data_IF_302995568757
#
_entry.id   IF_302995568757
#
_cell.length_a   1.000
_cell.length_b   1.000
_cell.length_c   1.000
_cell.angle_alpha   90.00
_cell.angle_beta   90.00
_cell.angle_gamma   90.00
#
_symmetry.space_group_name_H-M   'P 1'
#
loop_
_entity.id
_entity.type
_entity.pdbx_description
1 polymer ?
#
# COMPACT_ATOMS: atom_id res chain seq x y z
N UNK A 1 -22.54 -1.85 -54.27
CA UNK A 1 -23.33 -2.91 -54.25
C UNK A 1 -22.58 -4.16 -54.20
N UNK A 2 -22.67 -4.85 -53.10
CA UNK A 2 -22.68 -6.39 -53.17
C UNK A 2 -23.11 -6.86 -51.71
N UNK A 3 -24.67 -7.15 -51.41
CA UNK A 3 -25.01 -7.32 -50.34
C UNK A 3 -24.91 -9.25 -50.42
N UNK A 4 -24.15 -9.77 -48.52
CA UNK A 4 -24.69 -11.08 -48.69
C UNK A 4 -24.45 -11.83 -47.12
N UNK A 5 -25.47 -11.71 -46.81
CA UNK A 5 -26.16 -12.92 -45.79
C UNK A 5 -25.97 -13.35 -44.36
N UNK A 6 -26.53 -12.72 -43.57
CA UNK A 6 -26.87 -13.00 -42.37
C UNK A 6 -27.52 -14.26 -42.04
N UNK A 7 -26.59 -15.27 -41.05
CA UNK A 7 -26.98 -16.36 -40.98
C UNK A 7 -27.34 -16.26 -39.16
N UNK A 8 -28.95 -16.22 -39.19
CA UNK A 8 -29.63 -16.46 -38.36
C UNK A 8 -29.84 -18.14 -37.44
N UNK A 9 -28.95 -18.43 -36.73
CA UNK A 9 -29.03 -19.29 -35.53
C UNK A 9 -30.00 -18.85 -34.54
N UNK A 10 -31.16 -19.94 -34.84
CA UNK A 10 -32.15 -20.13 -33.51
C UNK A 10 -32.57 -21.40 -32.94
N UNK A 11 -31.30 -21.69 -31.54
CA UNK A 11 -31.70 -22.46 -30.53
C UNK A 11 -32.82 -22.05 -29.79
N UNK A 12 -34.07 -22.69 -29.55
CA UNK A 12 -34.50 -23.95 -29.06
C UNK A 12 -34.52 -23.00 -27.14
N UNK A 13 -35.71 -22.44 -26.91
CA UNK A 13 -36.30 -22.42 -25.63
C UNK A 13 -36.45 -23.55 -24.93
N UNK A 14 -36.15 -24.08 -23.88
CA UNK A 14 -36.52 -24.70 -22.84
C UNK A 14 -37.44 -24.36 -21.90
N UNK A 15 -38.96 -24.53 -21.62
CA UNK A 15 -39.53 -24.51 -20.57
C UNK A 15 -39.43 -25.51 -19.62
N UNK A 16 -39.17 -25.59 -18.35
CA UNK A 16 -39.35 -26.35 -17.65
C UNK A 16 -40.09 -25.92 -16.35
N UNK A 17 -41.47 -26.06 -16.43
CA UNK A 17 -43.07 -25.83 -15.05
C UNK A 17 -42.29 -27.09 -14.06
N UNK A 18 -41.68 -26.52 -13.03
CA UNK A 18 -41.83 -27.91 -12.02
C UNK A 18 -42.70 -26.84 -10.63
N UNK A 19 -44.01 -27.07 -10.92
CA UNK A 19 -44.56 -26.95 -9.58
C UNK A 19 -44.96 -28.10 -8.70
N UNK A 20 -44.32 -27.77 -7.36
CA UNK A 20 -44.76 -29.00 -6.63
C UNK A 20 -44.72 -28.36 -5.06
N UNK A 21 -46.37 -27.77 -4.80
CA UNK A 21 -47.17 -28.14 -3.58
C UNK A 21 -46.51 -29.25 -2.99
N UNK A 22 -46.34 -29.11 -1.55
CA UNK A 22 -46.20 -30.08 -0.34
C UNK A 22 -46.89 -29.39 0.92
N UNK A 23 -48.38 -29.36 1.08
CA UNK A 23 -49.13 -29.12 2.09
C UNK A 23 -49.39 -30.14 3.15
N UNK A 24 -48.85 -29.89 4.30
CA UNK A 24 -49.29 -31.34 5.62
C UNK A 24 -48.19 -31.44 6.09
N UNK A 25 -48.14 -32.15 7.35
CA UNK A 25 -49.11 -31.86 8.44
C UNK A 25 -48.74 -31.31 9.87
N UNK A 26 -49.72 -30.65 10.70
CA UNK A 26 -49.72 -30.25 12.02
C UNK A 26 -50.13 -31.74 12.75
N UNK A 27 -48.63 -31.67 13.80
CA UNK A 27 -48.72 -33.00 14.26
C UNK A 27 -48.30 -32.39 15.92
N UNK A 28 -49.50 -32.23 17.03
CA UNK A 28 -49.56 -31.63 18.25
C UNK A 28 -48.92 -33.11 19.16
N UNK A 29 -47.86 -32.72 19.72
CA UNK A 29 -46.86 -33.38 20.85
C UNK A 29 -47.18 -32.44 22.12
N UNK A 30 -47.62 -33.63 22.90
CA UNK A 30 -48.34 -33.04 24.34
C UNK A 30 -46.70 -32.87 25.10
N UNK A 31 -47.35 -31.99 26.59
CA UNK A 31 -46.44 -31.47 27.45
C UNK A 31 -45.25 -32.54 27.99
N UNK A 32 -43.91 -32.42 28.55
CA UNK A 32 -43.74 -32.85 29.48
C UNK A 32 -42.72 -31.60 30.08
N UNK A 33 -43.61 -31.07 31.23
CA UNK A 33 -42.91 -30.19 32.38
C UNK A 33 -41.60 -30.61 33.01
N UNK A 34 -40.87 -29.95 32.49
CA UNK A 34 -39.81 -30.20 32.70
C UNK A 34 -39.43 -29.08 33.95
N UNK A 35 -39.05 -29.72 34.88
CA UNK A 35 -38.61 -28.75 36.61
C UNK A 35 -37.58 -28.51 35.99
N UNK A 36 -37.19 -26.95 36.01
CA UNK A 36 -36.01 -26.21 36.24
C UNK A 36 -35.74 -25.85 37.35
N UNK A 37 -34.79 -26.46 38.38
CA UNK A 37 -33.98 -26.76 39.16
C UNK A 37 -33.44 -25.45 39.17
N UNK A 38 -33.63 -24.08 39.69
CA UNK A 38 -33.04 -23.46 39.84
C UNK A 38 -31.46 -23.58 41.15
N UNK A 39 -30.36 -24.14 40.42
CA UNK A 39 -29.11 -24.42 41.17
C UNK A 39 -28.36 -22.74 41.24
N UNK A 40 -28.28 -22.27 42.23
CA UNK A 40 -27.85 -20.41 42.49
C UNK A 40 -26.38 -20.91 42.79
N UNK A 41 -25.60 -20.69 41.05
CA UNK A 41 -24.52 -21.30 41.12
C UNK A 41 -24.11 -19.42 41.31
N UNK A 42 -23.04 -19.10 42.27
CA UNK A 42 -22.39 -17.62 42.57
C UNK A 42 -21.88 -17.74 41.30
N UNK A 43 -21.52 -16.21 40.57
CA UNK A 43 -20.32 -15.76 39.98
C UNK A 43 -18.84 -15.93 40.25
N UNK A 44 -18.48 -17.38 40.02
CA UNK A 44 -16.86 -17.45 40.18
C UNK A 44 -16.66 -16.18 39.57
N UNK A 45 -15.31 -15.30 39.98
CA UNK A 45 -14.85 -14.18 39.71
C UNK A 45 -13.75 -14.63 38.60
N UNK A 46 -13.64 -14.45 37.67
CA UNK A 46 -12.65 -14.48 36.97
C UNK A 46 -11.52 -13.80 37.18
N UNK A 47 -10.38 -14.64 37.84
CA UNK A 47 -9.04 -14.47 37.64
C UNK A 47 -8.59 -13.26 36.57
N UNK A 48 -8.31 -11.76 37.56
CA UNK A 48 -7.84 -10.38 36.62
C UNK A 48 -6.70 -11.12 36.19
N UNK A 49 -6.49 -11.23 34.52
CA UNK A 49 -5.65 -11.45 33.45
C UNK A 49 -4.42 -10.65 34.38
N UNK A 50 -3.56 -11.37 34.71
CA UNK A 50 -1.92 -10.52 35.28
C UNK A 50 -1.87 -9.67 33.54
N UNK A 51 -1.67 -7.90 33.93
CA UNK A 51 -0.61 -7.75 32.55
C UNK A 51 0.31 -8.72 31.47
N UNK A 52 -0.04 -8.91 30.24
CA UNK A 52 1.18 -9.25 29.56
C UNK A 52 2.47 -8.72 29.91
N UNK A 53 3.54 -9.39 30.21
CA UNK A 53 4.40 -8.36 29.91
C UNK A 53 4.72 -8.36 28.47
N UNK A 54 5.16 -6.65 28.36
CA UNK A 54 5.61 -5.81 27.30
C UNK A 54 6.43 -6.77 26.34
N UNK A 55 6.35 -6.51 25.14
CA UNK A 55 7.51 -7.41 23.92
C UNK A 55 8.42 -6.02 24.19
N UNK A 56 9.86 -6.77 23.94
CA UNK A 56 10.73 -5.93 23.37
C UNK A 56 10.68 -4.21 22.92
N UNK A 57 9.80 -4.55 21.72
CA UNK A 57 9.56 -4.00 20.83
C UNK A 57 8.69 -3.04 21.50
N UNK A 58 7.92 -3.63 22.47
CA UNK A 58 6.64 -2.33 23.04
C UNK A 58 7.14 -1.67 24.20
N UNK A 59 8.62 -2.15 24.80
CA UNK A 59 9.03 -1.68 26.23
C UNK A 59 10.26 -0.27 24.98
N UNK A 60 10.76 -0.31 23.77
CA UNK A 60 11.25 0.60 22.50
C UNK A 60 10.20 1.64 22.26
N UNK A 61 9.02 1.28 21.81
CA UNK A 61 8.66 2.33 21.14
C UNK A 61 7.58 3.14 22.19
N UNK A 62 7.61 2.60 23.71
CA UNK A 62 7.21 2.98 25.18
C UNK A 62 8.81 4.37 25.27
N UNK A 63 9.90 4.27 25.24
CA UNK A 63 10.67 4.80 25.27
C UNK A 63 11.14 5.94 24.14
N UNK A 64 11.01 5.56 22.81
CA UNK A 64 10.78 6.85 21.98
C UNK A 64 9.41 7.45 21.86
N UNK A 65 8.29 7.12 22.36
CA UNK A 65 7.19 7.83 23.23
C UNK A 65 7.58 9.06 24.22
N UNK A 66 8.67 8.97 24.94
CA UNK A 66 9.00 9.91 26.47
C UNK A 66 9.88 10.47 25.45
N UNK A 67 10.73 10.22 24.53
CA UNK A 67 11.47 11.12 24.20
C UNK A 67 11.22 12.26 23.44
N UNK A 68 11.23 13.26 23.93
CA UNK A 68 11.50 14.80 22.79
C UNK A 68 12.61 15.23 22.27
N UNK A 69 12.17 15.16 20.86
CA UNK A 69 13.85 15.23 20.31
C UNK A 69 13.68 16.86 19.69
N UNK A 70 15.06 17.38 19.43
CA UNK A 70 14.76 18.59 18.44
C UNK A 70 14.74 18.09 16.53
N UNK A 71 14.10 18.89 15.91
CA UNK A 71 13.85 18.69 14.81
C UNK A 71 15.34 18.08 13.64
N UNK A 72 15.94 19.06 14.28
CA UNK A 72 17.29 19.33 13.84
C UNK A 72 18.33 17.23 13.85
N UNK A 73 18.13 16.80 15.29
CA UNK A 73 18.47 15.59 15.81
C UNK A 73 17.97 14.75 14.74
N UNK A 74 16.67 14.92 14.09
CA UNK A 74 15.91 13.76 13.54
C UNK A 74 16.22 13.82 12.22
N UNK A 75 17.03 14.73 11.53
CA UNK A 75 17.34 14.79 10.09
C UNK A 75 18.39 13.93 9.89
N UNK A 76 18.82 13.60 10.42
CA UNK A 76 19.75 12.10 10.74
C UNK A 76 19.10 10.53 10.40
N UNK A 77 17.97 10.40 10.72
CA UNK A 77 16.86 9.32 10.69
C UNK A 77 16.51 9.51 9.09
N UNK A 78 16.42 10.22 8.63
CA UNK A 78 15.63 10.28 7.37
C UNK A 78 16.61 10.09 6.08
N UNK A 79 16.80 9.52 4.99
CA UNK A 79 17.38 9.48 4.41
C UNK A 79 16.16 10.61 2.62
N UNK A 80 17.34 11.44 1.90
CA UNK A 80 16.74 11.86 0.87
C UNK A 80 16.74 11.36 -0.89
N UNK A 81 15.60 11.06 -1.18
CA UNK A 81 15.52 9.93 -2.21
C UNK A 81 16.65 10.60 -3.49
N UNK A 82 16.42 11.58 -3.08
CA UNK A 82 16.96 12.40 -4.68
C UNK A 82 19.08 12.03 -4.60
N UNK A 83 19.62 11.92 -3.21
CA UNK A 83 21.04 11.86 -3.25
C UNK A 83 21.18 10.16 -2.03
N UNK A 84 20.41 10.15 -1.42
CA UNK A 84 20.66 8.95 -0.71
C UNK A 84 21.43 9.48 0.38
N UNK A 85 21.70 10.55 0.86
CA UNK A 85 22.14 11.58 2.14
C UNK A 85 20.99 11.57 3.00
N UNK A 86 21.56 11.54 4.31
CA UNK A 86 20.13 12.34 5.16
C UNK A 86 19.65 13.62 5.02
N UNK A 87 18.60 13.82 5.50
CA UNK A 87 17.62 15.16 5.10
C UNK A 87 18.23 16.23 5.65
N UNK A 88 19.16 15.44 6.45
CA UNK A 88 19.79 17.37 7.40
C UNK A 88 21.41 17.62 6.28
N UNK A 89 22.09 16.47 5.51
CA UNK A 89 23.08 16.72 4.72
C UNK A 89 23.01 17.40 3.28
N UNK A 90 21.84 17.61 2.73
CA UNK A 90 21.42 19.03 1.39
C UNK A 90 20.63 19.84 1.46
N UNK A 91 20.66 21.03 0.72
CA UNK A 91 20.18 21.82 0.54
C UNK A 91 18.97 22.09 -0.47
N UNK A 92 18.90 21.35 -1.32
CA UNK A 92 17.71 21.33 -2.17
C UNK A 92 16.39 21.04 -1.65
N UNK A 93 15.17 21.31 -2.67
CA UNK A 93 13.73 21.76 -2.20
C UNK A 93 13.11 20.46 -1.62
N UNK A 94 13.22 19.47 -2.32
CA UNK A 94 13.15 18.36 -1.62
C UNK A 94 13.56 17.93 -0.24
N UNK A 95 14.37 17.94 -0.09
CA UNK A 95 14.91 18.00 1.17
C UNK A 95 14.44 19.01 1.84
N UNK A 96 14.85 20.44 1.30
CA UNK A 96 14.20 21.35 2.82
C UNK A 96 12.30 21.16 2.68
N UNK A 97 11.77 20.50 2.00
CA UNK A 97 10.50 19.98 1.92
C UNK A 97 10.01 18.84 3.25
N UNK A 98 10.83 18.08 2.96
CA UNK A 98 11.02 17.23 4.19
C UNK A 98 11.19 17.23 5.42
N UNK A 99 12.49 18.01 5.35
CA UNK A 99 12.66 18.86 7.10
C UNK A 99 11.82 20.26 7.61
N UNK A 100 11.19 20.61 6.59
CA UNK A 100 9.86 21.42 7.03
C UNK A 100 9.01 20.54 7.75
N UNK A 101 8.75 19.71 6.94
CA UNK A 101 7.89 18.51 7.57
C UNK A 101 7.91 18.26 9.05
N UNK A 102 8.99 17.69 9.52
CA UNK A 102 9.71 17.09 10.62
C UNK A 102 9.93 18.04 11.39
N UNK A 103 9.76 19.35 10.89
CA UNK A 103 10.23 20.74 11.86
C UNK A 103 9.08 21.46 12.67
N UNK A 104 7.98 21.21 11.46
CA UNK A 104 6.80 21.57 11.57
C UNK A 104 5.93 20.24 13.22
N UNK A 105 6.34 18.89 12.36
CA UNK A 105 5.63 17.99 13.45
C UNK A 105 6.47 18.27 15.01
N UNK A 106 8.09 18.68 15.05
CA UNK A 106 8.74 19.05 16.32
C UNK A 106 7.75 20.07 17.00
N UNK A 107 7.68 20.89 16.14
CA UNK A 107 7.10 22.66 16.62
C UNK A 107 5.52 22.23 17.07
N UNK A 108 4.97 21.25 16.69
CA UNK A 108 3.34 21.40 17.52
C UNK A 108 3.59 20.24 19.02
N UNK A 109 4.72 19.99 19.18
CA UNK A 109 5.00 19.39 20.39
C UNK A 109 4.67 17.46 19.85
N UNK A 110 5.14 17.16 19.13
CA UNK A 110 5.34 15.36 18.69
C UNK A 110 6.79 15.10 19.05
N UNK A 111 6.38 13.49 20.00
CA UNK A 111 7.08 13.18 20.02
C UNK A 111 7.93 12.28 19.39
N UNK A 112 9.26 11.59 19.10
CA UNK A 112 10.07 10.62 18.07
C UNK A 112 9.11 10.27 17.70
N UNK A 113 8.35 9.17 18.29
CA UNK A 113 7.63 8.14 18.00
C UNK A 113 6.44 8.77 17.08
N UNK A 114 5.19 9.36 17.30
CA UNK A 114 4.55 10.10 16.77
C UNK A 114 5.26 11.11 15.08
N UNK A 115 6.85 11.39 15.54
CA UNK A 115 7.38 12.16 13.90
C UNK A 115 7.96 11.10 13.33
N UNK A 116 7.91 9.61 13.47
CA UNK A 116 8.33 8.75 12.53
C UNK A 116 7.23 7.95 12.27
N UNK A 117 6.11 7.56 12.81
CA UNK A 117 4.70 7.57 11.89
C UNK A 117 4.88 8.34 11.17
N UNK A 118 4.01 9.61 11.45
CA UNK A 118 3.64 10.49 10.20
C UNK A 118 4.81 10.88 9.17
N UNK A 119 6.40 10.38 9.43
CA UNK A 119 6.74 10.27 8.32
C UNK A 119 6.71 9.41 7.48
N UNK A 120 6.50 7.96 7.98
CA UNK A 120 6.65 6.83 7.28
C UNK A 120 4.90 6.86 6.33
N UNK A 121 4.56 7.40 7.17
CA UNK A 121 3.02 7.28 6.62
C UNK A 121 2.78 8.10 5.28
N UNK A 122 3.76 9.88 5.52
CA UNK A 122 3.73 10.81 4.18
C UNK A 122 5.06 10.00 2.79
N UNK A 123 5.97 9.46 3.34
CA UNK A 123 6.57 9.29 2.67
C UNK A 123 7.63 7.76 2.43
N UNK A 124 6.52 6.93 3.18
CA UNK A 124 7.12 5.61 2.87
C UNK A 124 8.26 5.06 4.33
N UNK A 125 7.86 3.64 4.71
CA UNK A 125 9.08 3.19 5.46
C UNK A 125 10.43 3.42 4.83
N UNK A 126 10.70 2.96 3.75
CA UNK A 126 12.25 3.03 2.69
C UNK A 126 13.15 4.21 2.61
N UNK A 127 12.47 5.19 3.52
CA UNK A 127 13.22 6.62 3.68
C UNK A 127 13.94 6.57 5.24
N UNK A 128 13.70 5.52 6.15
CA UNK A 128 14.37 6.03 6.98
C UNK A 128 16.18 5.40 6.94
N UNK A 129 17.14 6.09 7.55
CA UNK A 129 18.20 5.73 7.76
C UNK A 129 18.48 4.59 8.35
N UNK A 130 17.94 3.90 9.09
CA UNK A 130 19.03 2.47 10.00
C UNK A 130 17.40 1.69 9.78
N UNK A 131 17.83 0.68 9.21
CA UNK A 131 16.97 -0.84 9.14
C UNK A 131 16.16 -0.74 10.44
N UNK A 132 17.41 -0.89 11.38
CA UNK A 132 16.27 -1.16 13.13
C UNK A 132 15.11 -0.27 13.19
N UNK A 133 15.50 1.28 12.97
CA UNK A 133 14.52 1.57 13.44
C UNK A 133 13.55 2.15 12.41
N UNK A 134 13.24 1.44 11.03
CA UNK A 134 12.79 0.88 9.94
C UNK A 134 12.08 -0.37 10.61
N UNK A 135 12.44 -1.01 11.01
CA UNK A 135 11.90 -2.55 11.65
C UNK A 135 11.12 -1.97 13.16
N UNK A 136 11.49 -1.56 13.80
CA UNK A 136 10.55 -1.12 14.95
C UNK A 136 9.32 -0.42 14.56
N UNK A 137 9.42 1.28 13.90
CA UNK A 137 8.14 1.56 13.19
C UNK A 137 7.27 0.43 12.94
N UNK A 138 7.66 -0.75 11.37
CA UNK A 138 7.12 -1.35 11.23
C UNK A 138 6.27 -2.20 12.23
N UNK A 139 6.99 -2.68 13.02
CA UNK A 139 6.75 -3.33 14.15
C UNK A 139 5.58 -2.80 15.06
N UNK A 140 5.45 -1.43 15.43
CA UNK A 140 4.87 -0.72 16.12
C UNK A 140 3.40 -0.36 15.08
N UNK A 141 3.32 -0.18 14.01
CA UNK A 141 2.21 -0.22 12.87
C UNK A 141 1.39 -1.67 12.61
N UNK A 142 2.34 -2.69 12.68
CA UNK A 142 1.63 -3.94 12.88
C UNK A 142 1.18 -4.06 14.03
N UNK A 143 1.08 -4.10 15.55
CA UNK A 143 0.60 -4.35 16.43
C UNK A 143 -0.35 -3.23 16.66
N UNK A 144 -0.77 -2.15 16.20
CA UNK A 144 -1.78 -0.83 16.33
C UNK A 144 -2.73 -1.13 14.73
N UNK A 145 -2.46 -1.58 14.42
CA UNK A 145 -3.39 -2.16 12.68
C UNK A 145 -4.41 -2.95 13.14
N UNK A 146 -5.46 -2.50 12.47
CA UNK A 146 -6.40 -3.60 12.19
C UNK A 146 -6.38 -5.19 12.10
N UNK A 147 -6.29 -5.92 12.20
CA UNK A 147 -6.32 -7.58 12.24
C UNK A 147 -6.46 -8.05 10.49
N UNK A 148 -7.67 -7.56 10.44
CA UNK A 148 -8.64 -7.61 9.04
C UNK A 148 -8.17 -6.30 8.22
N UNK A 149 -7.17 -6.01 7.27
CA UNK A 149 -6.51 -4.87 6.93
C UNK A 149 -5.99 -5.25 5.76
N UNK A 150 -6.34 -3.93 4.72
CA UNK A 150 -5.54 -4.44 2.98
C UNK A 150 -3.91 -4.43 3.12
N UNK A 151 -3.30 -5.38 2.55
CA UNK A 151 -1.85 -5.42 2.55
C UNK A 151 -1.49 -5.50 1.22
N UNK A 152 -0.77 -4.16 1.18
CA UNK A 152 0.20 -4.24 -0.48
C UNK A 152 1.19 -4.89 -1.05
N UNK A 153 1.73 -6.03 -1.97
CA UNK A 153 2.81 -6.22 -1.88
C UNK A 153 3.10 -5.93 -3.96
N UNK A 154 4.59 -5.21 -3.99
CA UNK A 154 5.18 -5.00 -5.06
C UNK A 154 5.92 -5.71 -5.52
N UNK A 155 5.36 -7.16 -6.75
CA UNK A 155 6.47 -7.59 -7.35
C UNK A 155 6.79 -8.07 -8.75
N UNK A 156 7.89 -7.62 -9.26
CA UNK A 156 9.13 -7.56 -8.41
C UNK A 156 9.51 -6.35 -7.86
N UNK A 157 9.96 -5.61 -6.75
CA UNK A 157 10.08 -4.66 -6.51
C UNK A 157 11.30 -3.94 -7.05
N UNK A 158 12.35 -4.54 -8.40
CA UNK A 158 13.14 -3.93 -8.91
C UNK A 158 13.10 -4.78 -10.58
N UNK A 159 13.51 -3.61 -11.17
CA UNK A 159 13.70 -4.56 -13.03
C UNK A 159 14.95 -3.28 -13.81
N UNK A 160 15.81 -4.73 -13.62
CA UNK A 160 16.64 -4.29 -14.61
C UNK A 160 16.29 -4.09 -16.13
N UNK A 161 16.44 -3.26 -17.00
CA UNK A 161 15.79 -2.75 -18.30
C UNK A 161 17.11 -2.99 -19.48
N UNK A 162 18.40 -3.05 -18.31
CA UNK A 162 19.96 -3.37 -19.38
C UNK A 162 19.95 -2.06 -20.03
N UNK A 163 20.47 -1.80 -21.28
CA UNK A 163 20.91 -0.99 -22.42
C UNK A 163 19.33 -0.38 -22.72
N UNK A 164 19.29 1.00 -22.38
CA UNK A 164 18.42 1.64 -23.12
C UNK A 164 18.49 2.60 -24.11
N UNK A 165 18.81 2.48 -25.65
CA UNK A 165 19.22 3.54 -26.20
C UNK A 165 17.87 4.71 -26.71
N UNK A 166 18.94 5.87 -26.80
CA UNK A 166 17.90 7.65 -27.07
C UNK A 166 17.86 7.17 -28.48
N UNK A 167 17.89 6.24 -29.20
CA UNK A 167 17.25 6.28 -30.43
C UNK A 167 16.09 5.30 -30.42
N UNK A 168 15.58 4.30 -29.54
CA UNK A 168 14.96 3.30 -29.91
C UNK A 168 13.04 3.76 -28.96
N UNK A 169 13.69 4.88 -28.42
CA UNK A 169 12.02 5.53 -28.26
C UNK A 169 12.17 5.08 -26.61
N UNK A 170 10.62 5.44 -26.41
CA UNK A 170 10.46 5.04 -24.69
C UNK A 170 10.19 3.50 -24.45
N UNK A 171 10.60 2.92 -23.47
CA UNK A 171 10.63 1.62 -22.98
C UNK A 171 9.64 1.45 -22.20
N UNK A 172 8.85 0.33 -22.27
CA UNK A 172 8.04 -0.23 -21.05
C UNK A 172 8.12 -1.44 -20.28
N UNK A 173 7.72 -1.40 -18.95
CA UNK A 173 7.89 -2.83 -18.20
C UNK A 173 6.58 -2.39 -17.29
N UNK A 174 6.30 -3.58 -16.10
CA UNK A 174 5.62 -3.77 -15.38
C UNK A 174 5.49 -4.61 -14.35
N UNK A 175 5.18 -4.50 -13.01
CA UNK A 175 4.86 -4.58 -12.19
C UNK A 175 3.83 -5.41 -11.73
N UNK A 176 3.70 -6.59 -11.14
CA UNK A 176 2.52 -6.52 -10.08
C UNK A 176 2.09 -6.08 -8.88
N UNK A 177 0.90 -5.77 -8.80
CA UNK A 177 0.38 -5.45 -7.38
C UNK A 177 0.04 -6.36 -7.01
N UNK A 178 -0.19 -7.14 -5.73
CA UNK A 178 -1.11 -7.91 -4.98
C UNK A 178 -1.92 -7.22 -3.70
N UNK A 179 -3.04 -7.43 -3.49
CA UNK A 179 -3.73 -7.25 -2.14
C UNK A 179 -3.40 -8.79 -1.70
N UNK A 180 -2.70 -8.80 -0.72
CA UNK A 180 -2.54 -10.03 -0.14
C UNK A 180 -3.20 -9.97 1.69
N UNK A 181 -4.27 -8.87 1.74
CA UNK A 181 -4.46 -8.46 2.70
C UNK A 181 -5.93 -8.69 2.70
N UNK A 182 -6.72 -8.96 3.86
CA UNK A 182 -8.20 -9.09 4.11
C UNK A 182 -9.29 -7.90 3.72
N UNK A 183 -8.97 -6.80 3.11
CA UNK A 183 -9.88 -5.88 3.02
C UNK A 183 -9.41 -5.19 1.69
N UNK A 184 -10.50 -4.48 0.88
CA UNK A 184 -9.83 -3.94 -0.20
C UNK A 184 -8.80 -2.46 -0.25
N UNK A 185 -7.74 -2.97 -0.64
CA UNK A 185 -6.53 -2.43 -0.79
C UNK A 185 -6.95 -1.17 -1.83
N UNK A 186 -6.75 0.08 -1.58
CA UNK A 186 -6.98 1.43 -2.91
C UNK A 186 -5.85 2.03 -2.42
N UNK A 187 -5.68 2.15 -3.88
CA UNK A 187 -4.48 3.43 -3.91
C UNK A 187 -4.85 4.48 -4.85
N UNK A 188 -4.16 5.70 -4.36
CA UNK A 188 -4.94 6.44 -4.44
C UNK A 188 -3.82 7.81 -4.68
N UNK A 189 -2.75 7.68 -5.00
CA UNK A 189 -1.54 8.12 -5.49
C UNK A 189 -0.41 7.66 -6.39
N UNK A 190 -0.04 7.95 -7.46
CA UNK A 190 1.61 7.44 -7.83
C UNK A 190 2.07 8.44 -7.82
N UNK A 191 3.66 8.28 -8.41
CA UNK A 191 4.81 9.31 -8.27
C UNK A 191 5.82 8.70 -8.80
N UNK A 192 6.95 9.29 -9.23
CA UNK A 192 8.28 8.66 -9.73
C UNK A 192 9.13 9.79 -9.25
N UNK A 193 10.42 9.53 -9.41
CA UNK A 193 11.29 10.62 -9.11
C UNK A 193 11.79 11.20 -9.77
N UNK A 194 11.84 10.93 -11.23
CA UNK A 194 12.06 11.85 -12.50
C UNK A 194 10.81 12.25 -13.49
N UNK A 195 10.90 12.98 -13.86
CA UNK A 195 9.72 13.25 -15.24
C UNK A 195 9.98 12.63 -16.41
N UNK A 196 11.61 11.51 -16.66
CA UNK A 196 11.83 10.97 -17.76
C UNK A 196 10.95 9.36 -17.51
N UNK A 197 10.35 8.89 -15.84
CA UNK A 197 9.57 7.60 -15.72
C UNK A 197 8.47 8.49 -15.48
N UNK A 198 6.93 7.94 -16.01
CA UNK A 198 5.67 7.53 -15.73
C UNK A 198 5.46 6.49 -15.14
N UNK A 199 3.53 6.47 -14.74
CA UNK A 199 3.30 5.05 -14.29
C UNK A 199 2.13 5.47 -14.34
N UNK A 200 1.41 4.33 -14.58
CA UNK A 200 0.00 4.18 -14.65
C UNK A 200 -0.35 2.22 -13.79
N UNK A 201 -1.96 2.35 -13.40
CA UNK A 201 -2.63 0.83 -13.03
C UNK A 201 -3.30 0.85 -13.46
N UNK A 202 -3.19 -0.91 -14.56
CA UNK A 202 -4.19 -1.34 -15.22
C UNK A 202 -4.64 -2.78 -14.39
N UNK A 203 -5.66 -2.40 -14.27
CA UNK A 203 -6.66 -2.93 -13.03
C UNK A 203 -8.26 -3.02 -13.84
N UNK A 204 -8.07 -4.71 -13.53
CA UNK A 204 -9.74 -5.17 -15.09
C UNK A 204 -9.48 -4.93 -15.97
N UNK A 205 -8.10 -4.62 -16.78
CA UNK A 205 -8.08 -5.20 -18.07
C UNK A 205 -7.86 -3.55 -18.44
N UNK A 206 -8.19 -2.50 -17.57
CA UNK A 206 -8.70 -1.04 -17.91
C UNK A 206 -7.19 -0.46 -17.49
N UNK A 207 -6.76 0.36 -18.12
CA UNK A 207 -5.55 1.59 -17.40
C UNK A 207 -5.51 2.75 -17.38
N UNK A 208 -5.45 3.10 -15.82
CA UNK A 208 -5.78 4.20 -15.36
C UNK A 208 -5.20 5.61 -16.10
N UNK A 209 -5.08 6.66 -15.33
CA UNK A 209 -4.23 7.87 -16.21
C UNK A 209 -3.19 7.64 -16.05
N UNK A 210 -2.13 7.89 -16.53
CA UNK A 210 -0.44 8.23 -16.35
C UNK A 210 -0.34 9.26 -15.19
N UNK A 211 0.66 8.84 -14.34
CA UNK A 211 1.25 10.12 -13.32
C UNK A 211 2.89 9.75 -13.48
N UNK A 212 3.68 10.68 -13.14
CA UNK A 212 5.22 10.98 -12.76
C UNK A 212 5.22 12.32 -12.06
N UNK A 213 6.32 12.69 -11.78
CA UNK A 213 6.96 13.86 -10.34
C UNK A 213 6.14 15.22 -11.23
N UNK A 214 5.51 15.62 -9.92
CA UNK A 214 4.74 16.58 -10.25
C UNK A 214 3.44 16.71 -10.52
N UNK A 215 2.74 15.73 -11.01
CA UNK A 215 1.34 15.02 -11.55
C UNK A 215 0.47 14.87 -10.22
N UNK A 216 -0.58 15.49 -10.20
CA UNK A 216 -1.49 15.60 -9.23
C UNK A 216 -2.35 14.29 -8.98
N UNK A 217 -2.66 13.36 -8.30
CA UNK A 217 -3.60 12.56 -8.26
C UNK A 217 -5.00 12.28 -7.67
N UNK A 218 -5.01 13.73 -7.58
CA UNK A 218 -6.07 14.27 -6.97
C UNK A 218 -7.51 13.87 -7.61
N UNK A 219 -8.70 13.35 -6.70
CA UNK A 219 -9.52 12.41 -7.35
C UNK A 219 -9.66 11.51 -7.55
N UNK A 220 -8.77 10.80 -8.46
CA UNK A 220 -8.44 9.28 -8.70
C UNK A 220 -8.00 8.55 -7.88
N UNK A 221 -8.78 6.93 -7.96
CA UNK A 221 -8.24 5.64 -7.33
C UNK A 221 -8.88 4.64 -7.84
N UNK A 222 -7.88 3.97 -7.54
CA UNK A 222 -8.04 2.35 -7.81
C UNK A 222 -8.15 1.33 -6.97
N UNK A 223 -8.98 -0.02 -7.33
CA UNK A 223 -9.49 -0.75 -5.56
C UNK A 223 -8.99 -1.99 -6.21
N UNK A 224 -8.12 -2.59 -5.25
CA UNK A 224 -7.69 -4.21 -5.47
C UNK A 224 -8.32 -4.95 -4.38
N UNK A 225 -9.12 -5.76 -4.77
CA UNK A 225 -9.99 -7.09 -3.65
C UNK A 225 -8.96 -7.68 -3.37
N UNK A 226 -9.42 -8.23 -2.20
CA UNK A 226 -8.10 -9.14 -1.48
C UNK A 226 -7.88 -10.39 -2.52
N UNK A 227 -7.27 -10.68 -2.32
CA UNK A 227 -6.35 -11.79 -3.16
C UNK A 227 -5.99 -11.08 -4.49
N UNK A 228 -6.91 -10.39 -5.16
CA UNK A 228 -6.60 -10.11 -6.61
C UNK A 228 -5.50 -9.02 -6.81
N UNK A 229 -4.74 -8.84 -8.13
CA UNK A 229 -3.75 -8.56 -8.63
C UNK A 229 -4.33 -7.30 -9.58
N UNK A 230 -3.18 -6.27 -9.69
CA UNK A 230 -3.18 -5.27 -10.64
C UNK A 230 -1.57 -5.38 -11.50
N UNK A 231 -1.85 -4.58 -12.84
CA UNK A 231 -0.49 -4.39 -13.33
C UNK A 231 0.06 -2.45 -12.74
N UNK A 232 1.38 -2.69 -12.24
CA UNK A 232 1.97 -1.55 -11.98
C UNK A 232 2.94 -0.92 -13.65
N UNK A 233 2.26 -0.04 -14.58
CA UNK A 233 3.13 -0.05 -15.88
C UNK A 233 4.01 1.09 -15.59
N UNK A 234 4.99 0.55 -16.22
CA UNK A 234 5.94 1.59 -15.72
C UNK A 234 6.76 2.37 -17.37
N UNK A 235 6.95 3.33 -17.82
CA UNK A 235 6.91 4.16 -19.04
C UNK A 235 8.40 5.12 -18.43
N UNK A 236 9.71 4.72 -19.22
CA UNK A 236 10.90 5.25 -19.16
C UNK A 236 11.04 6.27 -20.63
N UNK A 237 10.85 7.18 -20.66
CA UNK A 237 11.53 8.53 -21.83
C UNK A 237 13.02 8.49 -21.86
N UNK A 238 13.98 7.91 -22.42
CA UNK A 238 14.92 8.36 -23.14
C UNK A 238 15.65 9.63 -23.58
N UNK A 239 14.33 9.92 -24.19
CA UNK A 239 14.62 11.44 -24.60
C UNK A 239 14.58 12.59 -23.92
N UNK A 240 13.93 12.58 -22.51
CA UNK A 240 13.81 13.26 -22.04
C UNK A 240 14.95 14.01 -21.35
N UNK A 241 16.01 13.50 -20.93
CA UNK A 241 17.13 14.16 -20.98
C UNK A 241 18.31 13.75 -22.23
N UNK A 242 18.39 14.64 -23.43
CA UNK A 242 19.15 14.10 -24.56
C UNK A 242 20.21 13.73 -23.97
N UNK A 243 21.13 14.44 -23.25
CA UNK A 243 22.62 14.00 -23.01
C UNK A 243 22.94 13.25 -21.41
N UNK A 244 21.95 12.99 -21.05
CA UNK A 244 21.75 12.11 -20.03
C UNK A 244 22.74 10.45 -20.59
N UNK A 245 23.83 9.86 -20.00
CA UNK A 245 24.28 8.39 -20.42
C UNK A 245 24.58 7.81 -19.31
N UNK A 246 24.95 6.21 -19.64
CA UNK A 246 25.23 5.53 -18.12
C UNK A 246 24.49 5.19 -17.42
N UNK A 247 24.73 4.61 -16.49
CA UNK A 247 23.59 3.85 -15.26
C UNK A 247 22.98 4.69 -14.81
N UNK A 248 21.34 4.40 -14.54
CA UNK A 248 20.31 5.58 -13.67
C UNK A 248 19.36 4.50 -13.52
N UNK A 249 19.16 4.79 -12.04
CA UNK A 249 17.95 4.22 -11.40
C UNK A 249 16.65 5.52 -10.87
N UNK A 250 15.77 4.55 -11.51
CA UNK A 250 14.46 5.47 -11.57
C UNK A 250 13.44 5.07 -10.30
N UNK A 251 12.98 5.74 -9.10
CA UNK A 251 11.67 4.86 -8.17
C UNK A 251 10.19 5.78 -8.18
N UNK A 252 9.62 4.34 -8.37
CA UNK A 252 8.41 4.52 -8.50
C UNK A 252 7.54 4.21 -7.05
N UNK A 253 6.58 5.35 -6.26
CA UNK A 253 5.98 4.96 -5.16
C UNK A 253 4.85 5.53 -5.12
N UNK A 254 3.85 4.34 -4.71
CA UNK A 254 2.69 3.72 -4.57
C UNK A 254 2.30 4.13 -3.55
N UNK A 255 1.01 4.61 -3.50
CA UNK A 255 0.46 5.41 -1.74
C UNK A 255 -0.86 4.49 -2.37
N UNK A 256 -1.42 4.08 -0.45
CA UNK A 256 -2.62 3.02 -0.75
C UNK A 256 -3.32 2.83 0.67
N UNK A 257 -3.80 2.66 1.07
CA UNK A 257 -4.64 2.22 2.83
C UNK A 257 -3.83 1.61 3.58
N UNK A 258 -3.11 0.91 3.12
CA UNK A 258 -2.31 -0.33 3.86
C UNK A 258 -2.23 0.61 5.01
N UNK A 259 -2.29 0.14 6.40
CA UNK A 259 -2.00 0.97 7.19
C UNK A 259 -1.08 0.42 7.83
N UNK A 260 0.18 -0.16 7.42
CA UNK A 260 1.34 -0.86 7.77
C UNK A 260 2.36 0.11 6.60
N UNK A 261 1.93 -0.36 5.35
CA UNK A 261 2.78 0.17 4.49
C UNK A 261 2.20 1.30 3.84
N UNK A 262 1.68 2.19 4.21
CA UNK A 262 0.59 3.43 3.39
C UNK A 262 1.71 3.73 1.72
N UNK A 263 2.98 3.37 1.92
CA UNK A 263 3.92 4.07 1.02
C UNK A 263 4.51 2.98 0.36
N UNK A 264 4.26 2.34 -0.81
CA UNK A 264 5.41 1.56 -1.27
C UNK A 264 6.36 1.68 -2.45
N UNK A 265 7.50 1.37 -2.28
CA UNK A 265 8.58 1.69 -3.50
C UNK A 265 8.91 0.54 -4.74
N UNK A 266 8.71 0.98 -5.75
CA UNK A 266 9.88 -0.06 -6.99
C UNK A 266 10.43 0.57 -7.43
N UNK A 267 11.65 0.55 -8.07
CA UNK A 267 12.89 0.25 -9.11
C UNK A 267 12.88 0.27 -9.80
N UNK A 268 13.21 0.67 -11.51
CA UNK A 268 13.81 0.39 -12.47
C UNK A 268 15.19 0.96 -12.65
N UNK A 269 16.08 -0.15 -13.14
CA UNK A 269 17.52 0.23 -13.22
C UNK A 269 18.01 -0.05 -14.98
N UNK A 270 18.64 1.00 -15.39
CA UNK A 270 19.10 0.93 -16.92
C UNK A 270 20.46 1.58 -17.07
N UNK A 271 21.02 0.84 -18.27
CA UNK A 271 22.44 1.61 -18.54
C UNK A 271 21.78 2.80 -19.63
N UNK A 272 21.69 3.82 -19.97
CA UNK A 272 21.32 4.59 -20.74
C UNK A 272 22.43 5.12 -22.07
N UNK A 273 22.08 4.57 -23.24
CA UNK A 273 23.05 4.60 -24.19
C UNK A 273 22.61 5.28 -25.37
N UNK A 274 23.47 5.67 -26.41
CA UNK A 274 22.97 6.14 -28.10
C UNK A 274 21.89 5.46 -28.52
#
# INVERSE_FOLDING_TARGET
MKSNKIVLLVIGVIVALGVSFAVGYFALGQGAKREVSFASSLPTTAPASSPAAATPAQAEASQLAQTTVTAEEMFSEFICPCCGKPIGECTCDMAAERRGFVSGLASAGKNQLEIYLAYADQYGLDTFASEEVKEEVREYKVAHAPAERPQIVLEPQKVDLGNVSTKEGKVETSLTITNVGQKDLVIDSLSTSCGCTTVSVVNDGQEGPVFGTGTPSEGWSTTIQPGDTAELRIYYDPTFHQDARGPMMREIYVSSNDPVDPVVKAAIELDQVD
#
